data_IF_943456215128
#
_entry.id   IF_943456215128
#
_cell.length_a   1.000
_cell.length_b   1.000
_cell.length_c   1.000
_cell.angle_alpha   90.00
_cell.angle_beta   90.00
_cell.angle_gamma   90.00
#
_symmetry.space_group_name_H-M   'P 1'
#
loop_
_entity.id
_entity.type
_entity.pdbx_description
1 polymer ?
#
# COMPACT_ATOMS: atom_id res chain seq x y z
N UNK A 1 -0.07 -0.40 -17.22
CA UNK A 1 -0.72 0.37 -15.49
C UNK A 1 0.43 0.06 -14.29
N UNK A 2 0.45 1.22 -13.88
CA UNK A 2 1.50 1.58 -13.34
C UNK A 2 2.11 0.61 -11.87
N UNK A 3 3.15 0.51 -12.00
CA UNK A 3 3.98 -0.79 -10.83
C UNK A 3 3.19 -0.33 -9.27
N UNK A 4 2.88 1.13 -9.12
CA UNK A 4 2.80 1.91 -7.74
C UNK A 4 1.14 1.24 -7.28
N UNK A 5 0.09 1.29 -8.43
CA UNK A 5 -0.70 0.74 -8.82
C UNK A 5 -1.10 -1.02 -8.01
N UNK A 6 -0.54 -1.09 -8.51
CA UNK A 6 -0.05 -2.86 -8.25
C UNK A 6 0.29 -3.11 -6.46
N UNK A 7 1.15 -2.45 -6.30
CA UNK A 7 1.51 -2.39 -5.18
C UNK A 7 0.80 -2.00 -3.96
N UNK A 8 0.06 -1.07 -4.17
CA UNK A 8 -1.12 -0.28 -3.72
C UNK A 8 -2.25 -1.93 -3.12
N UNK A 9 -2.68 -2.38 -4.43
CA UNK A 9 -3.24 -3.08 -4.59
C UNK A 9 -3.20 -4.56 -3.96
N UNK A 10 -1.67 -5.12 -3.99
CA UNK A 10 -1.47 -6.29 -3.39
C UNK A 10 -1.03 -5.64 -1.46
N UNK A 11 -1.15 -4.26 -1.25
CA UNK A 11 -1.21 -3.73 0.63
C UNK A 11 0.31 -3.42 0.74
N UNK A 12 1.29 -3.38 -0.20
CA UNK A 12 2.79 -2.84 -0.07
C UNK A 12 2.73 -1.49 0.24
N UNK A 13 1.82 -0.58 -0.79
CA UNK A 13 2.06 0.86 -0.24
C UNK A 13 0.48 1.19 0.06
N UNK A 14 0.47 2.03 0.89
CA UNK A 14 -0.86 3.04 1.60
C UNK A 14 -1.48 3.63 0.53
N UNK A 15 -2.81 3.04 0.58
CA UNK A 15 -3.72 3.18 -0.57
C UNK A 15 -4.03 5.22 -0.42
N UNK A 16 -4.21 5.76 0.70
CA UNK A 16 -3.92 7.42 0.68
C UNK A 16 -2.85 8.12 0.63
N UNK A 17 -1.39 7.88 1.04
CA UNK A 17 -0.35 8.51 0.75
C UNK A 17 0.71 7.95 -0.31
N UNK A 18 0.59 6.44 -0.72
CA UNK A 18 1.33 6.16 -1.44
C UNK A 18 2.59 5.58 -0.81
N UNK A 19 2.93 5.30 0.60
CA UNK A 19 4.23 5.45 1.62
C UNK A 19 4.00 3.45 1.64
N UNK A 20 5.19 3.11 1.85
CA UNK A 20 5.53 1.76 1.75
C UNK A 20 4.93 1.55 3.28
N UNK A 21 4.30 -0.06 3.42
CA UNK A 21 3.71 -0.39 4.78
C UNK A 21 4.53 -1.67 4.92
N UNK A 22 5.20 -2.15 6.11
CA UNK A 22 5.98 -2.60 6.38
C UNK A 22 7.07 -3.75 5.32
N UNK A 23 7.10 -3.11 4.47
CA UNK A 23 6.88 -4.35 3.18
C UNK A 23 6.83 -6.17 3.18
N UNK A 24 5.24 -5.96 3.79
CA UNK A 24 4.80 -6.39 3.66
C UNK A 24 3.57 -6.88 2.96
N UNK A 25 3.54 -8.10 2.14
CA UNK A 25 2.17 -8.12 1.15
C UNK A 25 1.01 -8.73 1.98
N UNK A 26 0.13 -7.82 2.39
CA UNK A 26 -1.59 -7.98 2.65
C UNK A 26 -2.20 -8.71 1.69
N UNK A 27 -2.16 -8.47 0.62
CA UNK A 27 -2.85 -8.83 -0.68
C UNK A 27 -4.24 -8.34 -0.76
N UNK A 28 -4.14 -6.97 0.19
CA UNK A 28 -5.51 -6.16 -0.10
C UNK A 28 -5.08 -4.79 0.30
N UNK A 29 -5.28 -3.52 -0.16
CA UNK A 29 -5.01 -2.38 -0.17
C UNK A 29 -5.50 -2.27 1.69
N UNK A 30 -4.50 -1.18 2.36
CA UNK A 30 -4.61 -0.73 3.80
C UNK A 30 -3.89 0.86 3.67
N UNK A 31 -4.05 1.16 5.32
CA UNK A 31 -3.49 2.10 5.04
C UNK A 31 -1.91 2.09 6.23
N UNK A 32 -1.43 3.23 6.00
CA UNK A 32 -0.28 2.97 7.00
C UNK A 32 -0.79 3.63 8.07
N UNK A 33 0.33 3.42 9.53
CA UNK A 33 0.00 3.73 10.90
C UNK A 33 -0.38 5.35 10.97
N UNK A 34 0.33 6.54 9.79
CA UNK A 34 0.42 7.64 9.91
C UNK A 34 -1.26 8.07 9.11
N UNK A 35 -1.84 7.48 8.47
CA UNK A 35 -3.35 7.52 7.81
C UNK A 35 -4.36 6.77 8.39
N UNK A 36 -3.99 6.44 9.88
CA UNK A 36 -5.19 5.38 10.07
C UNK A 36 -5.62 6.59 11.38
#
# INVERSE_FOLDING_TARGET
MGEAAELIIEGVLCEACGGVIDGEESGYPRCCEDCE
#
